data_IF_621264531292
#
_entry.id   IF_621264531292
#
_cell.length_a   1.000
_cell.length_b   1.000
_cell.length_c   1.000
_cell.angle_alpha   90.00
_cell.angle_beta   90.00
_cell.angle_gamma   90.00
#
_symmetry.space_group_name_H-M   'P 1'
#
loop_
_entity.id
_entity.type
_entity.pdbx_description
1 polymer ?
#
# COMPACT_ATOMS: atom_id res chain seq x y z
N UNK A 1 -4.62 -10.68 12.85
CA UNK A 1 -3.55 -10.10 12.03
C UNK A 1 -3.29 -9.60 12.03
N UNK A 2 -3.86 -8.45 11.87
CA UNK A 2 -3.21 -6.67 12.43
C UNK A 2 -2.82 -6.90 13.80
N UNK A 3 -3.51 -7.17 14.82
CA UNK A 3 -2.65 -7.27 16.28
C UNK A 3 -1.39 -8.24 16.43
N UNK A 4 -2.05 -9.39 15.86
CA UNK A 4 -1.30 -10.45 16.54
C UNK A 4 0.31 -10.69 15.79
N UNK A 5 0.38 -10.05 14.26
CA UNK A 5 0.94 -9.88 13.43
C UNK A 5 1.85 -8.31 12.72
N UNK A 6 1.26 -7.88 12.48
CA UNK A 6 1.68 -6.68 11.47
C UNK A 6 1.73 -5.58 12.69
N UNK A 7 1.07 -5.36 13.68
CA UNK A 7 1.46 -4.57 14.41
C UNK A 7 2.83 -5.13 15.17
N UNK A 8 2.76 -6.38 15.96
CA UNK A 8 4.13 -6.58 16.63
C UNK A 8 5.35 -7.05 15.72
N UNK A 9 5.55 -6.73 14.53
CA UNK A 9 6.23 -6.43 13.52
C UNK A 9 6.60 -4.98 13.44
N UNK A 10 5.96 -4.32 13.97
CA UNK A 10 5.96 -3.09 13.82
C UNK A 10 6.90 -2.01 15.27
N UNK A 11 6.86 -3.11 16.09
CA UNK A 11 7.23 -3.16 17.65
C UNK A 11 9.09 -2.38 18.07
N UNK A 12 9.81 -2.62 16.73
CA UNK A 12 11.11 -1.95 16.61
C UNK A 12 10.75 -0.61 16.11
N UNK A 13 9.67 -0.13 15.70
CA UNK A 13 9.70 1.08 15.24
C UNK A 13 8.61 2.27 16.54
N UNK A 14 8.82 3.34 16.59
CA UNK A 14 7.83 4.43 17.30
C UNK A 14 6.83 4.48 16.17
N UNK A 15 5.87 3.29 16.50
CA UNK A 15 4.05 3.15 15.67
C UNK A 15 3.81 4.28 15.96
N UNK A 16 3.91 5.34 16.84
CA UNK A 16 3.03 6.72 16.77
C UNK A 16 3.77 7.85 15.89
N UNK A 17 5.10 7.76 15.22
CA UNK A 17 5.22 8.76 14.04
C UNK A 17 5.26 7.79 13.24
N UNK A 18 4.71 6.86 12.66
CA UNK A 18 4.30 6.06 11.12
C UNK A 18 2.80 6.56 10.85
N UNK A 19 2.95 6.63 9.91
CA UNK A 19 1.77 7.08 8.79
C UNK A 19 1.22 5.65 8.36
N UNK A 20 -0.09 5.19 8.79
CA UNK A 20 -0.54 4.07 8.24
C UNK A 20 -1.85 4.74 7.04
N UNK A 21 -1.78 4.05 5.55
CA UNK A 21 -2.64 4.26 4.96
C UNK A 21 -3.21 3.08 4.37
N UNK A 22 -4.42 3.24 4.18
CA UNK A 22 -5.16 1.35 3.60
C UNK A 22 -6.21 2.83 2.51
N UNK A 23 -7.00 1.64 1.66
CA UNK A 23 -7.89 1.82 0.60
C UNK A 23 -8.97 2.00 1.39
N UNK A 24 -10.14 1.65 0.72
CA UNK A 24 -11.18 2.21 1.22
C UNK A 24 -11.98 1.15 0.97
N UNK A 25 -11.40 -0.48 0.88
CA UNK A 25 -12.50 -1.43 0.71
C UNK A 25 -12.93 -1.78 1.96
N UNK A 26 -14.46 -2.85 1.49
CA UNK A 26 -15.23 -3.17 2.57
C UNK A 26 -14.85 -2.87 3.89
N UNK A 27 -13.67 -4.30 3.88
CA UNK A 27 -13.37 -5.42 5.05
C UNK A 27 -12.13 -4.24 5.54
N UNK A 28 -11.69 -3.54 5.07
CA UNK A 28 -10.93 -2.36 5.60
C UNK A 28 -11.33 -1.10 6.36
N UNK A 29 -12.73 -1.15 5.85
CA UNK A 29 -13.63 -0.12 6.56
C UNK A 29 -14.64 -0.51 7.66
N UNK A 30 -14.29 -1.43 7.90
CA UNK A 30 -15.33 -2.02 9.37
C UNK A 30 -15.29 -0.98 10.62
N UNK A 31 -16.32 -0.98 11.20
CA UNK A 31 -15.83 0.31 12.62
C UNK A 31 -14.60 -0.39 13.26
N UNK A 32 -15.01 -2.06 13.50
CA UNK A 32 -13.73 -1.96 14.75
C UNK A 32 -12.30 -2.40 14.03
N UNK A 33 -12.50 -2.28 12.83
CA UNK A 33 -11.20 -2.41 12.08
C UNK A 33 -10.65 -0.78 12.42
N UNK A 34 -11.70 -0.12 11.88
CA UNK A 34 -10.85 1.29 12.29
C UNK A 34 -10.35 1.94 13.24
N UNK A 35 -11.67 1.68 14.17
CA UNK A 35 -10.84 2.39 15.88
C UNK A 35 -10.11 1.60 16.17
N UNK A 36 -9.71 0.13 16.24
CA UNK A 36 -8.12 -0.29 16.47
C UNK A 36 -7.33 0.69 15.60
N UNK A 37 -7.04 0.97 14.40
CA UNK A 37 -5.98 0.97 14.19
C UNK A 37 -6.01 2.78 14.35
N UNK A 38 -7.06 3.69 14.43
CA UNK A 38 -7.32 4.86 15.41
C UNK A 38 -6.99 4.84 16.49
N UNK A 39 -6.76 3.33 17.54
CA UNK A 39 -5.86 3.49 18.68
C UNK A 39 -4.01 3.18 18.88
N UNK A 40 -4.26 3.02 17.45
CA UNK A 40 -2.91 2.57 17.09
C UNK A 40 -1.58 3.52 16.43
N UNK A 41 -2.54 4.18 15.85
CA UNK A 41 -1.49 5.11 14.53
C UNK A 41 -2.18 6.60 15.20
N UNK A 42 -3.03 6.38 15.80
CA UNK A 42 -3.91 8.18 16.03
C UNK A 42 -4.31 9.01 14.99
N UNK A 43 -4.24 10.22 14.98
CA UNK A 43 -4.33 11.07 14.05
C UNK A 43 -3.38 10.42 12.81
N UNK A 44 -2.48 9.77 12.49
CA UNK A 44 -1.50 9.55 11.35
C UNK A 44 -2.41 8.24 10.68
N UNK A 45 -3.45 8.30 10.38
CA UNK A 45 -4.07 7.16 9.81
C UNK A 45 -4.80 7.77 8.57
N UNK A 46 -4.74 7.44 7.54
CA UNK A 46 -5.18 7.39 5.81
C UNK A 46 -5.99 6.58 5.34
N UNK A 47 -7.43 6.39 5.70
CA UNK A 47 -8.34 5.67 5.82
C UNK A 47 -9.51 6.23 5.58
N UNK A 48 -10.43 5.57 4.58
CA UNK A 48 -12.07 5.92 4.69
C UNK A 48 -12.67 5.59 6.00
N UNK A 49 -13.09 7.03 7.02
CA UNK A 49 -13.60 6.96 8.24
C UNK A 49 -12.13 7.23 8.96
N UNK A 50 -11.02 7.12 8.47
CA UNK A 50 -10.15 7.97 9.48
C UNK A 50 -9.75 9.25 9.63
N UNK A 51 -8.85 9.58 10.68
CA UNK A 51 -8.53 11.23 10.62
C UNK A 51 -8.60 11.47 9.54
N UNK A 52 -7.60 11.25 8.32
CA UNK A 52 -7.13 11.45 7.14
C UNK A 52 -8.80 11.13 6.16
N UNK A 53 -8.84 11.21 5.70
CA UNK A 53 -10.45 11.09 4.74
C UNK A 53 -9.64 10.13 3.44
N UNK A 54 -9.50 9.12 3.30
CA UNK A 54 -8.76 8.50 1.60
C UNK A 54 -10.27 8.15 0.64
N UNK A 55 -9.63 8.82 -0.77
CA UNK A 55 -11.46 8.72 -1.26
C UNK A 55 -11.59 8.00 -2.03
N UNK A 56 -12.77 7.23 -2.23
CA UNK A 56 -13.11 5.97 -2.68
C UNK A 56 -12.60 5.66 -4.24
N UNK A 57 -12.30 4.24 -4.74
CA UNK A 57 -11.57 4.13 -5.68
C UNK A 57 -10.49 4.71 -6.62
N UNK A 58 -9.91 5.14 -5.54
CA UNK A 58 -8.10 5.41 -5.25
C UNK A 58 -7.41 4.61 -6.12
N UNK A 59 -7.60 3.53 -6.74
CA UNK A 59 -6.48 2.39 -7.00
C UNK A 59 -4.99 3.44 -7.52
N UNK A 60 -5.88 4.80 -8.59
CA UNK A 60 -3.88 5.11 -8.78
C UNK A 60 -3.54 6.28 -8.01
N UNK A 61 -3.77 5.91 -6.46
CA UNK A 61 -3.17 6.81 -5.62
C UNK A 61 -2.82 6.38 -4.21
N UNK A 62 -2.48 4.69 -4.22
CA UNK A 62 -2.22 3.76 -3.76
C UNK A 62 -1.14 2.76 -4.45
N UNK A 63 -0.10 3.39 -3.56
CA UNK A 63 1.33 2.62 -4.14
C UNK A 63 0.96 0.90 -4.16
N UNK A 64 0.39 0.49 -3.15
CA UNK A 64 0.38 -0.75 -3.56
C UNK A 64 -0.04 -1.50 -4.72
N UNK A 65 -1.50 -0.61 -4.99
CA UNK A 65 -2.11 -1.37 -6.09
C UNK A 65 -1.51 -0.51 -7.37
N UNK A 66 -1.15 0.51 -7.98
CA UNK A 66 -0.35 0.78 -9.06
C UNK A 66 0.61 0.32 -9.22
N UNK A 67 1.47 -0.25 -8.09
CA UNK A 67 2.71 -0.47 -8.39
C UNK A 67 3.48 -1.95 -7.89
N UNK A 68 3.28 -2.17 -6.89
CA UNK A 68 3.57 -3.31 -5.71
C UNK A 68 2.85 -4.88 -6.06
N UNK A 69 1.95 -4.70 -6.62
CA UNK A 69 1.13 -6.09 -7.14
C UNK A 69 1.02 -6.56 -8.24
N UNK A 70 1.26 -5.38 -9.22
CA UNK A 70 1.58 -5.42 -10.36
C UNK A 70 3.04 -5.79 -10.76
N UNK A 71 4.14 -5.35 -9.98
CA UNK A 71 5.53 -5.64 -9.89
C UNK A 71 6.15 -6.90 -9.69
N UNK A 72 5.07 -7.44 -8.29
CA UNK A 72 5.55 -8.22 -7.44
C UNK A 72 4.93 -9.65 -8.72
N UNK A 73 3.79 -9.25 -8.86
CA UNK A 73 2.97 -10.37 -10.07
C UNK A 73 3.98 -10.94 -10.87
N UNK A 74 4.53 -10.17 -11.51
CA UNK A 74 5.37 -10.09 -12.81
C UNK A 74 6.52 -11.18 -12.75
N UNK A 75 7.19 -11.02 -11.39
CA UNK A 75 8.30 -11.46 -11.03
C UNK A 75 7.83 -13.27 -10.34
N UNK A 76 7.00 -12.95 -9.30
CA UNK A 76 6.20 -14.46 -9.18
C UNK A 76 6.16 -15.27 -9.74
N UNK A 77 5.55 -14.94 -11.25
CA UNK A 77 5.26 -15.96 -11.99
C UNK A 77 6.36 -16.25 -13.05
N UNK A 78 7.08 -15.36 -12.95
CA UNK A 78 7.97 -15.60 -13.92
C UNK A 78 8.59 -17.49 -14.58
N UNK A 79 8.72 -18.12 -13.29
CA UNK A 79 9.48 -19.20 -13.21
C UNK A 79 8.20 -20.39 -13.18
N UNK A 80 7.41 -19.68 -13.36
CA UNK A 80 5.98 -20.85 -13.29
C UNK A 80 5.68 -21.50 -12.38
N UNK A 81 5.76 -21.34 -10.93
CA UNK A 81 5.64 -22.17 -9.52
C UNK A 81 4.71 -23.10 -9.69
N UNK A 82 4.37 -24.23 -9.05
CA UNK A 82 3.73 -25.38 -9.18
C UNK A 82 3.25 -25.81 -7.96
N UNK A 83 3.52 -25.22 -6.79
CA UNK A 83 3.53 -26.02 -5.55
C UNK A 83 3.31 -23.91 -4.82
N UNK A 84 2.76 -24.04 -3.24
CA UNK A 84 2.33 -23.15 -2.55
C UNK A 84 3.58 -22.61 -1.78
N UNK A 85 4.37 -23.68 -1.84
CA UNK A 85 5.79 -23.25 -1.21
C UNK A 85 6.37 -22.74 -2.36
N UNK A 86 6.95 -22.93 -3.47
CA UNK A 86 7.61 -21.86 -4.65
C UNK A 86 7.03 -20.61 -4.15
N UNK A 87 5.72 -20.39 -4.02
CA UNK A 87 4.78 -19.55 -4.64
C UNK A 87 5.06 -18.62 -3.36
N UNK A 88 5.49 -19.00 -2.21
CA UNK A 88 6.06 -18.41 -0.89
C UNK A 88 7.14 -17.68 -0.86
N UNK A 89 8.13 -18.49 -1.22
CA UNK A 89 9.60 -18.32 -1.31
C UNK A 89 9.63 -17.40 -2.39
N UNK A 90 8.91 -17.17 -3.38
CA UNK A 90 9.27 -16.24 -4.81
C UNK A 90 8.70 -15.18 -4.47
N UNK A 91 7.24 -14.59 -3.37
CA UNK A 91 6.96 -13.42 -2.78
C UNK A 91 8.08 -13.20 -1.90
N UNK A 92 8.59 -14.33 -0.87
CA UNK A 92 9.68 -13.58 -0.12
C UNK A 92 11.11 -12.77 -0.74
N UNK A 93 11.30 -13.61 -1.70
CA UNK A 93 12.44 -13.21 -2.52
C UNK A 93 12.37 -11.87 -2.82
N UNK A 94 11.09 -11.64 -3.35
CA UNK A 94 10.95 -10.58 -5.16
C UNK A 94 10.86 -9.29 -3.90
N UNK A 95 10.22 -9.35 -2.98
CA UNK A 95 9.71 -8.59 -1.78
C UNK A 95 11.24 -8.43 -1.20
N UNK A 96 11.97 -8.88 -0.54
CA UNK A 96 13.34 -8.46 -0.30
C UNK A 96 13.90 -7.71 -1.13
N UNK A 97 13.83 -8.19 -2.45
CA UNK A 97 14.91 -7.33 -4.01
C UNK A 97 14.29 -6.36 -3.74
N UNK A 98 12.70 -5.90 -3.66
CA UNK A 98 12.41 -3.92 -3.81
C UNK A 98 13.63 -3.20 -3.29
N UNK A 99 14.80 -2.51 -4.22
CA UNK A 99 15.56 -2.20 -3.43
C UNK A 99 14.77 -0.44 -3.20
N UNK A 100 15.72 0.61 -2.03
CA UNK A 100 15.06 1.44 -1.83
C UNK A 100 14.86 3.01 -2.29
N UNK A 101 15.66 2.71 -3.82
CA UNK A 101 15.65 3.80 -4.68
C UNK A 101 13.87 3.44 -5.44
N UNK A 102 13.87 2.18 -5.59
CA UNK A 102 12.61 2.19 -6.07
C UNK A 102 11.14 2.43 -5.81
N UNK A 103 11.15 2.25 -4.19
CA UNK A 103 10.83 3.01 -3.28
C UNK A 103 10.00 4.51 -2.79
N UNK A 104 11.92 4.97 -3.64
CA UNK A 104 11.78 6.19 -3.52
C UNK A 104 10.90 6.72 -4.87
N UNK A 105 11.07 6.14 -5.64
CA UNK A 105 10.30 6.30 -6.96
C UNK A 105 8.86 6.37 -7.44
N UNK A 106 8.43 5.55 -6.46
CA UNK A 106 7.26 5.30 -6.16
C UNK A 106 6.72 6.14 -5.38
N UNK A 107 7.51 6.83 -4.45
CA UNK A 107 6.65 8.07 -3.84
C UNK A 107 6.59 9.40 -4.25
N UNK A 108 7.69 9.65 -5.45
CA UNK A 108 7.74 11.02 -5.85
C UNK A 108 6.37 10.59 -7.08
N UNK A 109 6.30 9.75 -7.59
CA UNK A 109 5.10 9.50 -8.54
C UNK A 109 3.69 9.47 -7.45
N UNK A 110 3.89 9.15 -6.43
CA UNK A 110 2.80 9.47 -5.59
C UNK A 110 2.20 10.78 -5.36
N UNK A 111 3.32 11.63 -4.65
CA UNK A 111 2.94 13.08 -5.45
C UNK A 111 2.72 13.70 -6.59
N UNK A 112 3.21 13.45 -7.77
CA UNK A 112 2.95 13.43 -8.91
C UNK A 112 1.12 13.19 -9.40
N UNK A 113 1.45 11.61 -9.27
CA UNK A 113 -0.28 11.58 -9.30
C UNK A 113 -1.22 12.37 -8.09
N UNK A 114 -1.50 12.25 -6.85
CA UNK A 114 -1.86 13.69 -6.46
C UNK A 114 -1.78 15.06 -6.76
N UNK A 115 -1.31 15.86 -7.40
CA UNK A 115 -1.05 16.99 -8.07
C UNK A 115 -1.72 16.66 -9.62
N UNK A 116 -1.87 15.71 -10.09
CA UNK A 116 -2.87 15.43 -11.54
C UNK A 116 -4.24 15.29 -11.09
N UNK A 117 -4.28 14.32 -9.92
CA UNK A 117 -5.91 14.21 -9.39
C UNK A 117 -6.60 15.40 -9.13
N UNK A 118 -5.96 16.92 -8.37
CA UNK A 118 -5.93 17.51 -8.08
C UNK A 118 -6.12 18.30 -9.19
N UNK A 119 -5.49 18.57 -10.08
CA UNK A 119 -5.37 19.53 -11.32
C UNK A 119 -6.62 19.16 -12.10
N UNK A 120 -6.89 17.68 -12.23
CA UNK A 120 -7.99 17.14 -13.00
C UNK A 120 -9.41 16.92 -12.36
N UNK A 121 -9.70 17.13 -11.33
CA UNK A 121 -10.74 17.35 -10.47
C UNK A 121 -11.22 16.07 -10.06
N UNK A 122 -10.34 15.19 -9.98
CA UNK A 122 -10.69 13.94 -9.65
C UNK A 122 -10.71 12.78 -11.14
N UNK A 123 -10.46 13.14 -12.13
CA UNK A 123 -10.66 12.30 -13.49
C UNK A 123 -9.12 11.21 -12.99
N UNK A 124 -9.73 9.85 -13.47
CA UNK A 124 -8.64 9.18 -13.81
C UNK A 124 -7.73 9.18 -14.24
N UNK A 125 -6.75 9.00 -14.08
CA UNK A 125 -5.14 9.07 -14.80
C UNK A 125 -4.71 8.29 -15.64
N UNK A 126 -4.50 8.68 -17.17
CA UNK A 126 -4.29 7.66 -17.81
C UNK A 126 -2.86 7.00 -17.79
N UNK A 127 -2.70 5.58 -18.08
CA UNK A 127 -1.48 4.99 -17.19
C UNK A 127 -0.52 5.59 -17.46
N UNK A 128 0.45 6.02 -16.78
CA UNK A 128 1.66 6.63 -16.52
C UNK A 128 2.26 5.20 -15.72
N UNK A 129 3.18 3.96 -16.73
CA UNK A 129 4.32 3.52 -16.37
C UNK A 129 5.07 3.87 -15.61
N UNK A 130 5.66 3.27 -14.32
CA UNK A 130 6.69 3.59 -13.37
C UNK A 130 7.99 3.22 -14.15
N UNK A 131 8.49 3.71 -15.27
CA UNK A 131 10.22 3.73 -15.73
C UNK A 131 10.76 3.64 -14.48
N UNK A 132 10.78 2.38 -14.39
CA UNK A 132 11.64 1.66 -12.69
C UNK A 132 13.26 1.82 -13.27
#
# INVERSE_FOLDING_TARGET
>A
MITNFFISELNNHYVQELWFQQDGETCHTARATIDLLKDTFGDHLISRFGPVNWPPRSCDLTPLDYFLWGYVKSLVYADKPQTLDHWEDNIRRVIADIQPQMLEKVFENWTSRLDYTRSSRGSPMPEIIVEM
#
